data_IF_567797965974
#
_entry.id   IF_567797965974
#
_cell.length_a   1.000
_cell.length_b   1.000
_cell.length_c   1.000
_cell.angle_alpha   90.00
_cell.angle_beta   90.00
_cell.angle_gamma   90.00
#
_symmetry.space_group_name_H-M   'P 1'
#
loop_
_entity.id
_entity.type
_entity.pdbx_description
1 polymer ?
#
# COMPACT_ATOMS: atom_id res chain seq x y z
N UNK A 1 -10.84 -3.95 25.10
CA UNK A 1 -10.14 -4.28 23.15
C UNK A 1 -9.27 -3.03 23.09
N UNK A 2 -8.03 -3.37 23.18
CA UNK A 2 -6.98 -2.07 22.32
C UNK A 2 -7.04 -1.92 21.46
N UNK A 3 -6.72 -0.60 21.18
CA UNK A 3 -6.83 0.03 19.89
C UNK A 3 -5.53 -0.66 18.80
N UNK A 4 -4.55 -1.15 19.36
CA UNK A 4 -3.81 -2.16 18.67
C UNK A 4 -4.44 -3.38 17.90
N UNK A 5 -5.27 -4.16 18.70
CA UNK A 5 -6.00 -5.16 18.42
C UNK A 5 -7.40 -4.91 17.18
N UNK A 6 -7.85 -3.88 17.02
CA UNK A 6 -8.18 -3.29 15.88
C UNK A 6 -8.08 -2.92 14.51
N UNK A 7 -6.68 -2.85 14.52
CA UNK A 7 -6.48 -1.98 13.73
C UNK A 7 -5.45 -3.64 13.05
N UNK A 8 -5.18 -4.69 14.04
CA UNK A 8 -4.60 -5.61 13.64
C UNK A 8 -5.67 -7.26 13.11
N UNK A 9 -7.61 -6.63 13.17
CA UNK A 9 -8.04 -7.25 12.76
C UNK A 9 -8.42 -6.75 11.62
N UNK A 10 -8.07 -6.12 11.31
CA UNK A 10 -8.72 -4.86 9.54
C UNK A 10 -7.64 -4.82 9.00
N UNK A 11 -6.55 -4.66 9.10
CA UNK A 11 -5.55 -4.60 8.02
C UNK A 11 -4.79 -6.10 7.45
N UNK A 12 -5.03 -6.36 6.57
CA UNK A 12 -3.46 -7.27 5.79
C UNK A 12 -2.59 -7.70 6.49
N UNK A 13 -2.40 -8.90 7.11
CA UNK A 13 -0.82 -9.09 7.37
C UNK A 13 0.13 -8.56 7.01
N UNK A 14 0.52 -8.19 5.49
CA UNK A 14 1.36 -8.12 4.93
C UNK A 14 1.89 -6.43 4.84
N UNK A 15 0.50 -5.88 5.04
CA UNK A 15 0.39 -4.24 5.75
C UNK A 15 0.90 -4.25 6.96
N UNK A 16 0.54 -5.28 8.24
CA UNK A 16 0.92 -4.98 9.74
C UNK A 16 2.14 -4.97 9.41
N UNK A 17 3.35 -6.03 8.57
CA UNK A 17 4.28 -6.49 8.62
C UNK A 17 5.40 -5.64 7.97
N UNK A 18 4.43 -5.13 7.06
CA UNK A 18 5.52 -3.42 6.29
C UNK A 18 5.76 -2.61 7.46
N UNK A 19 4.31 -1.96 8.24
CA UNK A 19 4.55 -1.22 9.18
C UNK A 19 5.44 -1.34 9.99
N UNK A 20 5.96 -2.55 10.56
CA UNK A 20 6.85 -2.88 11.84
C UNK A 20 8.43 -2.92 10.88
N UNK A 21 8.25 -3.31 10.00
CA UNK A 21 9.66 -2.79 9.02
C UNK A 21 9.92 -1.70 8.90
N UNK A 22 9.61 -0.93 8.33
CA UNK A 22 9.14 0.65 8.48
C UNK A 22 9.68 1.21 9.87
N UNK A 23 9.16 0.92 10.78
CA UNK A 23 9.46 1.03 12.30
C UNK A 23 10.79 1.02 12.85
N UNK A 24 11.58 -0.44 12.35
CA UNK A 24 12.59 -1.08 12.29
C UNK A 24 14.05 -0.10 11.50
N UNK A 25 12.81 0.75 10.90
CA UNK A 25 14.08 1.44 9.50
C UNK A 25 14.15 0.68 8.37
N UNK A 26 13.88 -0.79 8.72
CA UNK A 26 14.40 -1.12 6.98
C UNK A 26 13.28 -1.29 6.15
N UNK A 27 13.82 0.25 5.44
CA UNK A 27 12.61 0.53 4.12
C UNK A 27 13.11 -0.42 2.92
N UNK A 28 14.05 -1.32 2.83
CA UNK A 28 13.69 -1.43 2.01
C UNK A 28 13.25 -3.11 1.43
N UNK A 29 13.53 -3.85 2.89
CA UNK A 29 12.59 -4.89 2.79
C UNK A 29 11.00 -4.72 3.10
N UNK A 30 10.48 -3.96 3.77
CA UNK A 30 9.22 -3.16 3.76
C UNK A 30 9.11 -3.16 2.02
N UNK A 31 9.56 -2.05 1.28
CA UNK A 31 9.10 -1.80 0.14
C UNK A 31 9.01 -3.00 -0.86
N UNK A 32 10.04 -3.88 -0.74
CA UNK A 32 10.13 -5.46 -1.38
C UNK A 32 8.66 -6.53 -0.80
N UNK A 33 8.61 -6.47 0.57
CA UNK A 33 7.14 -7.23 0.61
C UNK A 33 6.41 -6.38 0.39
N UNK A 34 5.92 -5.18 0.11
CA UNK A 34 4.70 -4.47 -0.36
C UNK A 34 4.27 -4.59 -2.09
N UNK A 35 5.44 -4.69 -2.68
CA UNK A 35 5.79 -5.00 -4.14
C UNK A 35 5.06 -6.28 -4.57
N UNK A 36 5.81 -7.08 -3.43
CA UNK A 36 5.00 -8.64 -3.76
C UNK A 36 3.54 -8.93 -3.11
N UNK A 37 3.32 -8.32 -2.14
CA UNK A 37 1.79 -8.04 -1.83
C UNK A 37 0.87 -7.31 -3.23
N UNK A 38 1.52 -5.85 -3.62
CA UNK A 38 0.27 -5.91 -4.52
C UNK A 38 0.48 -7.05 -5.49
N UNK A 39 1.31 -7.70 -6.13
CA UNK A 39 1.03 -8.56 -7.27
C UNK A 39 0.13 -9.87 -6.43
N UNK A 40 -0.39 -10.31 -5.74
CA UNK A 40 -1.43 -11.01 -5.09
C UNK A 40 -2.80 -10.43 -5.82
N UNK A 41 -3.54 -11.89 -6.30
CA UNK A 41 -4.69 -12.10 -6.96
C UNK A 41 -5.49 -11.48 -5.93
N UNK A 42 -7.21 -10.89 -5.89
CA UNK A 42 -7.93 -10.60 -5.34
C UNK A 42 -8.10 -9.81 -4.30
N UNK A 43 -6.76 -9.14 -4.13
CA UNK A 43 -6.77 -8.01 -3.23
C UNK A 43 -8.13 -6.98 -3.41
N UNK A 44 -8.59 -7.22 -2.78
CA UNK A 44 -9.54 -5.50 -2.85
C UNK A 44 -8.97 -4.09 -2.98
N UNK A 45 -9.74 -3.41 -3.79
CA UNK A 45 -9.69 -1.82 -3.52
C UNK A 45 -9.28 -1.11 -2.07
N UNK A 46 -9.28 -1.28 -0.90
CA UNK A 46 -8.87 -0.92 0.33
C UNK A 46 -7.43 -1.36 0.32
N UNK A 47 -7.50 -2.83 0.08
CA UNK A 47 -5.99 -3.59 0.41
C UNK A 47 -4.84 -2.80 -0.98
N UNK A 48 -5.54 -2.42 -2.09
CA UNK A 48 -4.54 -1.92 -3.19
C UNK A 48 -4.21 -0.63 -2.18
N UNK A 49 -5.14 0.18 -2.02
CA UNK A 49 -5.17 1.32 -1.56
C UNK A 49 -3.77 2.11 -0.59
N UNK A 50 -4.22 0.86 0.48
CA UNK A 50 -3.05 1.02 2.09
C UNK A 50 -1.61 0.68 1.51
N UNK A 51 -1.47 -0.36 0.24
CA UNK A 51 -0.33 -1.02 0.00
C UNK A 51 0.79 0.22 -0.73
N UNK A 52 -0.53 0.83 -1.65
CA UNK A 52 0.36 1.85 -2.21
C UNK A 52 0.69 3.05 -1.71
N UNK A 53 -0.20 3.33 -0.29
CA UNK A 53 0.05 4.56 0.38
C UNK A 53 1.61 3.96 1.36
N UNK A 54 1.60 3.28 1.50
CA UNK A 54 3.32 2.99 2.28
C UNK A 54 4.42 3.06 1.33
N UNK A 55 4.00 2.47 0.40
CA UNK A 55 4.91 2.27 -1.26
C UNK A 55 5.47 3.85 -0.92
N UNK A 56 4.54 4.57 -1.36
CA UNK A 56 4.97 6.21 -1.62
C UNK A 56 5.44 6.33 -0.12
N UNK A 57 5.00 6.53 1.34
CA UNK A 57 5.77 7.32 2.11
C UNK A 57 6.90 6.57 2.30
N UNK A 58 7.77 4.92 1.87
CA UNK A 58 8.82 4.79 1.79
C UNK A 58 9.87 5.62 0.73
N UNK A 59 9.34 5.70 -0.22
CA UNK A 59 10.01 6.26 -1.31
C UNK A 59 9.75 7.68 -1.25
N UNK A 60 9.33 8.65 -0.27
CA UNK A 60 9.50 9.97 -0.22
C UNK A 60 10.62 9.69 1.03
N UNK A 61 10.48 8.82 2.03
CA UNK A 61 12.06 9.11 2.74
C UNK A 61 13.28 8.60 2.56
N UNK A 62 13.03 7.61 1.23
CA UNK A 62 14.52 7.07 0.32
C UNK A 62 14.76 8.33 -0.41
N UNK A 63 13.67 9.16 -0.57
CA UNK A 63 14.16 10.86 -1.79
C UNK A 63 14.02 10.21 -3.16
N UNK A 64 12.97 8.99 -3.78
CA UNK A 64 12.84 8.47 -4.48
C UNK A 64 11.48 8.98 -5.27
N UNK A 65 11.95 10.44 -5.50
CA UNK A 65 10.76 11.48 -5.91
C UNK A 65 10.38 11.01 -7.16
N UNK A 66 10.93 10.66 -8.11
CA UNK A 66 11.21 10.53 -9.73
C UNK A 66 9.70 9.19 -9.60
N UNK A 67 10.48 7.94 -8.93
CA UNK A 67 9.66 6.52 -8.87
C UNK A 67 8.64 6.93 -8.29
N UNK A 68 8.57 7.91 -7.37
CA UNK A 68 6.73 8.21 -6.52
C UNK A 68 6.02 8.89 -7.53
N UNK A 69 6.57 9.70 -7.73
CA UNK A 69 5.73 10.77 -8.61
C UNK A 69 4.94 9.53 -10.03
N UNK A 70 6.22 8.55 -10.40
CA UNK A 70 5.51 7.82 -11.39
C UNK A 70 4.56 6.56 -11.16
N UNK A 71 4.97 6.24 -9.63
CA UNK A 71 4.09 5.46 -9.33
C UNK A 71 2.67 5.76 -9.02
N UNK A 72 2.33 7.48 -8.34
CA UNK A 72 1.16 7.91 -8.23
C UNK A 72 0.81 7.64 -9.35
N UNK A 73 1.23 8.32 -10.24
CA UNK A 73 0.07 8.60 -11.73
C UNK A 73 -0.25 7.66 -12.08
N UNK A 74 0.08 6.63 -11.87
CA UNK A 74 -0.24 5.07 -12.13
C UNK A 74 -1.53 4.68 -11.67
N UNK A 75 -1.33 4.63 -10.38
CA UNK A 75 -2.39 4.89 -9.32
C UNK A 75 -3.70 5.71 -9.70
N UNK A 76 -3.56 6.62 -9.66
CA UNK A 76 -4.05 7.93 -9.90
C UNK A 76 -5.15 7.07 -11.49
N UNK A 77 -4.61 6.82 -12.65
CA UNK A 77 -5.04 6.47 -13.64
C UNK A 77 -6.08 5.19 -13.43
N UNK A 78 -5.39 4.02 -12.54
CA UNK A 78 -6.29 3.08 -12.19
C UNK A 78 -7.61 3.57 -11.23
N UNK A 79 -7.25 4.33 -10.52
CA UNK A 79 -8.64 4.50 -9.72
C UNK A 79 -9.58 5.20 -10.42
N UNK A 80 -9.10 5.61 -11.36
CA UNK A 80 -10.38 6.45 -12.35
C UNK A 80 -11.27 5.06 -13.72
N UNK A 81 -10.59 4.01 -13.59
CA UNK A 81 -11.27 2.60 -14.05
C UNK A 81 -11.75 2.22 -12.45
N UNK A 82 -11.51 2.38 -11.14
CA UNK A 82 -12.33 1.45 -9.90
C UNK A 82 -13.42 2.72 -10.01
N UNK A 83 -13.75 3.81 -10.57
CA UNK A 83 -14.57 4.30 -10.22
C UNK A 83 -15.81 4.07 -11.13
N UNK A 84 -15.65 3.82 -12.45
CA UNK A 84 -15.99 3.58 -13.45
C UNK A 84 -16.73 1.66 -13.35
N UNK A 85 -15.93 1.18 -12.26
CA UNK A 85 -17.02 0.07 -11.98
C UNK A 85 -18.32 -0.47 -10.93
N UNK A 86 -18.15 1.28 -10.00
CA UNK A 86 -19.22 1.60 -8.90
C UNK A 86 -20.16 1.87 -9.65
N UNK A 87 -20.50 2.52 -10.72
CA UNK A 87 -21.22 3.13 -10.91
C UNK A 87 -21.96 2.18 -12.11
N UNK A 88 -21.59 0.68 -12.35
CA UNK A 88 -21.74 0.25 -13.01
C UNK A 88 -22.66 -1.30 -12.29
N UNK A 89 -23.38 -1.42 -11.44
CA UNK A 89 -23.96 -1.76 -10.60
C UNK A 89 -25.98 -1.75 -10.77
#
# INVERSE_FOLDING_TARGET
MDKEQLIEKKNPKEIIQAELLIEDGKLDDALTLLKNYEQKEGLNHYDKASCHLLQYQILFWQGEYKELIKHAKQTYKESGEWEKNLVTV
#
